data_IF_044917822799
#
_entry.id   IF_044917822799
#
_cell.length_a   1.000
_cell.length_b   1.000
_cell.length_c   1.000
_cell.angle_alpha   90.00
_cell.angle_beta   90.00
_cell.angle_gamma   90.00
#
_symmetry.space_group_name_H-M   'P 1'
#
loop_
_entity.id
_entity.type
_entity.pdbx_description
1 polymer ?
#
# COMPACT_ATOMS: atom_id res chain seq x y z
N UNK A 1 -15.15 -20.93 -4.72
CA UNK A 1 -13.85 -20.73 -4.21
C UNK A 1 -13.58 -19.15 -5.16
N UNK A 2 -13.13 -18.12 -4.30
CA UNK A 2 -12.32 -16.85 -5.17
C UNK A 2 -10.81 -17.34 -4.98
N UNK A 3 -10.66 -16.83 -6.07
CA UNK A 3 -9.43 -17.37 -6.51
C UNK A 3 -8.34 -16.52 -6.01
N UNK A 4 -8.08 -15.95 -5.46
CA UNK A 4 -7.02 -15.28 -4.70
C UNK A 4 -5.57 -15.29 -4.95
N UNK A 5 -5.06 -14.48 -5.79
CA UNK A 5 -3.29 -15.04 -5.90
C UNK A 5 -2.77 -13.81 -5.29
N UNK A 6 -1.89 -14.23 -4.20
CA UNK A 6 -0.85 -13.23 -3.64
C UNK A 6 0.12 -12.88 -4.21
N UNK A 7 1.05 -11.65 -4.33
CA UNK A 7 1.93 -11.51 -4.62
C UNK A 7 2.84 -10.37 -3.91
N UNK A 8 3.91 -10.65 -2.48
CA UNK A 8 4.64 -10.21 -2.22
C UNK A 8 5.50 -9.63 -2.79
N UNK A 9 5.71 -8.18 -2.44
CA UNK A 9 7.05 -7.08 -2.69
C UNK A 9 7.76 -6.27 -1.37
N UNK A 10 8.90 -6.80 -1.45
CA UNK A 10 9.76 -6.52 -0.34
C UNK A 10 10.45 -5.27 -0.91
N UNK A 11 10.50 -4.28 0.04
CA UNK A 11 11.33 -2.86 0.41
C UNK A 11 12.75 -3.09 -0.03
N UNK A 12 12.74 -2.37 -0.94
CA UNK A 12 14.68 -2.23 -1.03
C UNK A 12 15.29 -2.11 0.17
N UNK A 13 14.91 -1.97 1.18
CA UNK A 13 15.58 -1.66 2.98
C UNK A 13 15.86 -2.91 3.49
N UNK A 14 14.96 -4.02 2.78
CA UNK A 14 15.01 -5.25 3.18
C UNK A 14 14.40 -5.70 4.38
N UNK A 15 13.53 -4.48 5.33
CA UNK A 15 12.72 -4.72 6.00
C UNK A 15 11.61 -5.47 5.97
N UNK A 16 11.08 -6.18 7.35
CA UNK A 16 9.87 -7.31 7.08
C UNK A 16 8.36 -6.54 6.84
N UNK A 17 9.07 -5.45 7.79
CA UNK A 17 7.82 -3.89 8.10
C UNK A 17 7.61 -3.00 6.94
N UNK A 18 8.66 -3.62 6.00
CA UNK A 18 8.29 -2.67 4.78
C UNK A 18 8.06 -3.34 3.84
N UNK A 19 6.55 -4.25 3.50
CA UNK A 19 6.02 -5.19 2.73
C UNK A 19 4.94 -4.87 2.57
N UNK A 20 4.81 -5.26 1.14
CA UNK A 20 3.46 -4.43 -0.01
C UNK A 20 3.01 -5.75 -0.51
N UNK A 21 1.67 -6.45 0.57
CA UNK A 21 0.84 -7.16 -0.48
C UNK A 21 -0.14 -6.98 -1.41
N UNK A 22 0.22 -7.23 -2.24
CA UNK A 22 -0.71 -7.02 -3.70
C UNK A 22 -1.74 -8.73 -3.67
N UNK A 23 -2.82 -8.37 -3.83
CA UNK A 23 -4.52 -9.42 -3.54
C UNK A 23 -4.84 -9.12 -4.92
N UNK A 24 -4.57 -10.15 -5.67
CA UNK A 24 -4.99 -10.26 -7.15
C UNK A 24 -7.38 -10.85 -6.87
N UNK A 25 -8.23 -9.94 -6.90
CA UNK A 25 -9.37 -10.67 -6.95
C UNK A 25 -9.74 -10.97 -8.37
N UNK A 26 -10.16 -12.08 -8.60
CA UNK A 26 -10.36 -12.57 -10.79
C UNK A 26 -11.73 -12.28 -10.66
N UNK A 27 -12.80 -12.38 -10.30
CA UNK A 27 -14.18 -11.80 -10.37
C UNK A 27 -14.21 -10.51 -10.82
N UNK A 28 -13.55 -9.78 -10.47
CA UNK A 28 -13.84 -8.24 -10.54
C UNK A 28 -12.69 -7.16 -11.07
N UNK A 29 -11.59 -8.13 -11.00
CA UNK A 29 -10.66 -7.33 -11.78
C UNK A 29 -9.63 -6.45 -11.04
N UNK A 30 -9.76 -6.33 -9.92
CA UNK A 30 -9.77 -5.63 -8.34
C UNK A 30 -8.09 -5.60 -8.27
N UNK A 31 -7.03 -5.23 -7.61
CA UNK A 31 -5.98 -5.58 -7.08
C UNK A 31 -5.87 -4.72 -6.05
N UNK A 32 -5.88 -5.42 -4.77
CA UNK A 32 -5.80 -4.55 -3.26
C UNK A 32 -4.70 -4.38 -3.27
N UNK A 33 -3.82 -3.72 -2.14
CA UNK A 33 -2.93 -3.35 -1.98
C UNK A 33 -2.85 -2.55 -0.32
N UNK A 34 -2.03 -3.95 0.47
CA UNK A 34 -2.06 -3.65 1.83
C UNK A 34 -0.75 -3.76 2.10
N UNK A 35 -0.25 -2.71 3.07
CA UNK A 35 1.05 -2.08 3.63
C UNK A 35 1.33 -2.42 5.02
N UNK A 36 2.23 -3.42 5.42
CA UNK A 36 2.44 -3.99 6.55
C UNK A 36 2.79 -2.24 7.60
N UNK A 37 1.63 -2.52 8.76
CA UNK A 37 1.55 -1.02 9.39
C UNK A 37 3.02 -1.31 10.44
N UNK A 38 3.71 -0.54 10.71
CA UNK A 38 4.78 -0.43 12.17
C UNK A 38 3.52 0.00 13.02
N UNK A 39 2.81 -0.86 14.43
CA UNK A 39 2.47 -0.19 15.59
C UNK A 39 3.44 0.83 16.03
N UNK A 40 3.09 1.66 16.53
CA UNK A 40 4.20 2.99 17.52
C UNK A 40 3.93 2.00 18.53
N UNK A 41 5.60 1.76 19.07
CA UNK A 41 5.92 1.31 20.17
C UNK A 41 5.77 2.07 21.50
N UNK A 42 5.55 2.99 21.19
CA UNK A 42 5.37 4.13 22.46
C UNK A 42 3.54 4.19 22.75
N UNK A 43 3.82 3.44 23.96
CA UNK A 43 2.09 3.80 24.34
C UNK A 43 1.62 5.88 24.55
N UNK A 44 2.79 6.48 24.80
CA UNK A 44 1.91 7.71 24.84
C UNK A 44 1.77 8.81 23.41
N UNK A 45 2.56 8.14 22.69
CA UNK A 45 2.18 8.80 21.27
C UNK A 45 1.37 7.97 20.68
N UNK A 46 0.86 6.64 20.90
CA UNK A 46 -0.37 5.92 20.36
C UNK A 46 -1.50 6.92 21.14
N UNK A 47 -1.30 6.97 22.50
CA UNK A 47 -2.70 7.55 23.08
C UNK A 47 -2.54 9.54 22.14
N UNK A 48 -1.61 10.02 22.28
CA UNK A 48 -1.67 11.41 21.91
C UNK A 48 -2.35 11.36 20.19
N UNK A 49 -2.38 10.63 19.40
CA UNK A 49 -2.61 10.06 18.33
C UNK A 49 -4.03 9.60 18.41
N UNK A 50 -4.49 8.92 19.11
CA UNK A 50 -5.88 8.91 19.61
C UNK A 50 -6.67 10.10 19.81
N UNK A 51 -5.84 10.71 20.90
CA UNK A 51 -6.38 12.11 21.23
C UNK A 51 -6.55 12.99 20.31
N UNK A 52 -5.44 13.06 19.16
CA UNK A 52 -5.80 13.91 17.65
C UNK A 52 -7.28 13.33 17.16
N UNK A 53 -6.99 11.84 17.17
CA UNK A 53 -8.01 11.41 16.27
C UNK A 53 -9.19 12.46 16.55
N UNK A 54 -9.96 12.05 17.64
CA UNK A 54 -10.68 12.56 18.69
C UNK A 54 -11.10 13.42 18.16
N UNK A 55 -10.16 14.39 18.21
CA UNK A 55 -10.20 15.92 17.74
C UNK A 55 -10.58 16.35 16.07
N UNK A 56 -10.71 15.09 15.43
CA UNK A 56 -10.67 15.26 13.63
C UNK A 56 -9.36 14.99 13.36
N UNK A 57 -8.11 15.20 13.80
CA UNK A 57 -6.81 15.07 12.96
C UNK A 57 -6.91 14.26 12.67
N UNK A 58 -6.31 13.82 11.27
CA UNK A 58 -6.31 12.59 10.27
C UNK A 58 -4.99 12.86 9.99
N UNK A 59 -4.07 11.21 10.05
CA UNK A 59 -2.69 11.46 10.02
C UNK A 59 -2.39 11.35 8.09
N UNK A 60 -1.97 12.32 7.80
CA UNK A 60 -1.62 12.94 6.64
C UNK A 60 -1.02 11.41 5.77
N UNK A 61 -1.12 10.05 6.76
CA UNK A 61 0.53 9.37 6.29
C UNK A 61 -0.67 7.84 6.05
N UNK A 62 -2.00 7.96 6.79
CA UNK A 62 -2.49 6.85 6.45
C UNK A 62 -2.39 6.33 7.88
N UNK A 63 -3.80 5.50 8.56
CA UNK A 63 -3.41 4.95 9.92
C UNK A 63 -3.62 3.21 9.53
N UNK A 64 -4.17 3.04 8.27
CA UNK A 64 -4.76 2.02 7.52
C UNK A 64 -4.55 1.93 6.12
N UNK A 65 -3.07 1.87 5.56
CA UNK A 65 -3.41 2.08 4.35
C UNK A 65 -3.69 0.96 3.29
N UNK A 66 -4.51 0.61 2.58
CA UNK A 66 -4.89 0.24 1.58
C UNK A 66 -5.54 0.54 0.36
N UNK A 67 -5.07 0.36 -0.70
CA UNK A 67 -5.31 0.28 -1.81
C UNK A 67 -5.95 0.25 -2.70
N UNK A 68 -7.09 0.07 -3.80
CA UNK A 68 -7.74 -0.43 -4.63
C UNK A 68 -6.92 -0.19 -6.14
N UNK A 69 -6.64 -0.86 -6.47
CA UNK A 69 -6.20 -0.58 -7.99
C UNK A 69 -7.73 -0.78 -8.98
N UNK A 70 -7.49 -0.44 -9.92
CA UNK A 70 -9.14 -0.39 -10.63
C UNK A 70 -8.36 -1.06 -11.86
N UNK A 71 -9.32 -1.82 -12.89
CA UNK A 71 -9.18 -1.94 -14.17
C UNK A 71 -8.29 -0.29 -14.88
N UNK A 72 -9.27 0.59 -14.56
CA UNK A 72 -8.64 2.07 -15.31
C UNK A 72 -6.85 2.78 -14.63
N UNK A 73 -6.36 1.83 -13.79
CA UNK A 73 -5.42 2.72 -13.19
C UNK A 73 -4.11 1.54 -13.82
N UNK A 74 -4.60 0.61 -14.60
CA UNK A 74 -3.78 -0.43 -15.41
C UNK A 74 -2.47 0.68 -16.20
N UNK A 75 -2.92 1.39 -16.82
CA UNK A 75 -2.06 2.17 -17.61
C UNK A 75 -1.08 2.78 -16.79
N UNK A 76 -1.51 3.46 -16.16
CA UNK A 76 -0.42 4.31 -14.58
C UNK A 76 0.72 3.14 -14.18
N UNK A 77 0.11 1.99 -14.09
CA UNK A 77 0.90 1.34 -13.23
C UNK A 77 1.98 0.92 -14.64
N UNK A 78 1.69 0.20 -15.26
CA UNK A 78 2.37 0.25 -16.80
C UNK A 78 3.44 0.82 -16.80
N UNK A 79 3.26 2.29 -16.57
CA UNK A 79 4.39 3.48 -16.86
C UNK A 79 5.45 3.29 -15.74
N UNK A 80 4.84 3.02 -14.30
CA UNK A 80 5.71 2.23 -13.11
C UNK A 80 6.67 1.41 -13.86
N UNK A 81 5.85 0.02 -14.65
CA UNK A 81 7.09 -0.54 -14.96
C UNK A 81 7.97 -0.41 -15.52
N UNK A 82 7.52 0.60 -16.96
CA UNK A 82 8.55 0.62 -17.86
C UNK A 82 9.53 1.44 -17.52
N UNK A 83 9.04 2.76 -16.48
CA UNK A 83 9.85 3.15 -15.51
C UNK A 83 11.39 2.54 -14.88
N UNK A 84 10.83 1.36 -14.27
CA UNK A 84 11.78 0.57 -13.63
C UNK A 84 12.58 -0.20 -14.69
N UNK A 85 11.40 -0.67 -15.53
CA UNK A 85 12.63 -1.72 -16.87
C UNK A 85 13.60 -0.99 -17.67
N UNK A 86 13.52 0.58 -17.37
CA UNK A 86 14.17 1.54 -18.31
C UNK A 86 13.76 1.67 -19.78
N UNK A 87 12.96 1.84 -20.57
CA UNK A 87 12.02 2.49 -22.01
C UNK A 87 11.91 3.29 -21.97
N UNK A 88 12.39 4.97 -21.68
CA UNK A 88 12.62 5.65 -21.81
C UNK A 88 12.56 6.76 -20.64
N UNK A 89 12.96 7.87 -20.39
CA UNK A 89 13.25 9.06 -19.08
C UNK A 89 12.40 9.82 -19.09
N UNK A 90 11.91 9.97 -17.91
CA UNK A 90 11.24 11.01 -17.87
C UNK A 90 10.90 12.43 -18.07
N UNK A 91 10.36 12.90 -18.66
CA UNK A 91 9.60 13.93 -19.12
C UNK A 91 8.70 15.04 -18.08
#
# INVERSE_FOLDING_TARGET
MEDTVNKLFICSCNNVEHQLVMTYFTDDKEVYCSVHLKPEPNIFKRTWKAVKYIFGHRSIYGDFDEFIFKPEDADSLQQVVDYLKNNIKVE
#
